data_IF_756632844389
#
_entry.id   IF_756632844389
#
_cell.length_a   1.000
_cell.length_b   1.000
_cell.length_c   1.000
_cell.angle_alpha   90.00
_cell.angle_beta   90.00
_cell.angle_gamma   90.00
#
_symmetry.space_group_name_H-M   'P 1'
#
loop_
_entity.id
_entity.type
_entity.pdbx_description
1 polymer ?
#
# COMPACT_ATOMS: atom_id res chain seq x y z
N UNK A 1 4.22 11.50 12.69
CA UNK A 1 3.14 11.35 11.43
C UNK A 1 3.66 9.69 11.52
N UNK A 2 2.57 8.93 11.53
CA UNK A 2 2.51 6.99 10.90
C UNK A 2 2.05 7.70 9.48
N UNK A 3 3.44 6.90 8.31
CA UNK A 3 3.34 7.09 6.96
C UNK A 3 3.10 5.20 6.77
N UNK A 4 1.87 4.73 6.05
CA UNK A 4 1.27 3.73 5.71
C UNK A 4 1.54 3.21 4.17
N UNK A 5 2.29 2.62 3.75
CA UNK A 5 2.32 2.30 2.00
C UNK A 5 1.19 0.96 1.68
N UNK A 6 0.76 0.86 0.49
CA UNK A 6 0.30 -0.14 -0.13
C UNK A 6 0.23 -0.66 -1.58
N UNK A 7 0.23 -1.41 -1.52
CA UNK A 7 0.76 -2.10 -3.26
C UNK A 7 -0.72 -2.40 -3.83
N UNK A 8 -0.76 -2.21 -4.80
CA UNK A 8 -2.03 -2.28 -5.78
C UNK A 8 -1.08 -3.27 -6.76
N UNK A 9 -1.63 -5.03 -6.59
CA UNK A 9 -0.81 -5.91 -7.72
C UNK A 9 -1.07 -5.54 -9.14
N UNK A 10 -0.84 -6.80 -9.85
CA UNK A 10 -1.14 -6.30 -11.40
C UNK A 10 -1.96 -6.08 -11.95
N UNK A 11 -2.14 -4.95 -12.41
CA UNK A 11 -3.42 -4.23 -13.06
C UNK A 11 -2.98 -3.45 -14.55
N UNK A 12 -2.76 -4.23 -15.92
CA UNK A 12 -2.19 -3.81 -16.58
C UNK A 12 -3.38 -2.92 -17.98
N UNK A 13 -4.14 -2.86 -17.58
CA UNK A 13 -5.11 -2.23 -17.69
C UNK A 13 -5.18 -0.54 -17.44
N UNK A 14 -5.06 0.78 -17.80
CA UNK A 14 -4.88 2.08 -17.58
C UNK A 14 -6.57 2.21 -16.22
N UNK A 15 -7.36 1.91 -17.02
CA UNK A 15 -8.32 2.06 -16.40
C UNK A 15 -8.96 1.02 -15.34
N UNK A 16 -8.66 -0.37 -15.62
CA UNK A 16 -8.30 -1.39 -13.88
C UNK A 16 -7.89 -0.55 -13.28
N UNK A 17 -6.30 -0.59 -13.34
CA UNK A 17 -5.55 0.24 -12.37
C UNK A 17 -6.27 1.44 -11.92
N UNK A 18 -6.48 2.95 -12.70
CA UNK A 18 -7.52 3.99 -11.99
C UNK A 18 -8.47 3.25 -10.54
N UNK A 19 -9.23 2.25 -11.49
CA UNK A 19 -10.65 1.83 -10.61
C UNK A 19 -9.82 1.39 -8.89
N UNK A 20 -9.01 0.34 -9.28
CA UNK A 20 -8.11 -0.24 -8.46
C UNK A 20 -7.76 0.49 -6.94
N UNK A 21 -7.24 1.81 -7.81
CA UNK A 21 -6.36 2.64 -6.88
C UNK A 21 -7.56 3.84 -6.41
N UNK A 22 -8.67 4.49 -6.77
CA UNK A 22 -9.75 4.91 -6.75
C UNK A 22 -10.56 3.81 -5.14
N UNK A 23 -10.74 2.80 -5.37
CA UNK A 23 -11.41 1.93 -4.57
C UNK A 23 -10.23 2.42 -3.35
N UNK A 24 -9.49 1.62 -3.68
CA UNK A 24 -8.43 1.39 -2.26
C UNK A 24 -7.75 3.04 -1.63
N UNK A 25 -7.92 3.64 -2.26
CA UNK A 25 -8.14 5.18 -1.76
C UNK A 25 -8.98 6.05 -0.78
N UNK A 26 -10.33 5.50 -1.58
CA UNK A 26 -11.18 5.72 -0.33
C UNK A 26 -12.09 4.77 0.64
N UNK A 27 -11.25 3.38 0.41
CA UNK A 27 -11.67 2.60 1.74
C UNK A 27 -10.33 3.26 2.37
N UNK A 28 -9.42 3.29 2.53
CA UNK A 28 -8.40 4.58 3.23
C UNK A 28 -8.85 5.34 3.88
N UNK A 29 -9.52 6.16 2.72
CA UNK A 29 -10.22 7.49 3.52
C UNK A 29 -10.93 6.84 4.63
N UNK A 30 -11.85 6.06 4.70
CA UNK A 30 -13.16 5.72 5.49
C UNK A 30 -12.73 5.53 6.86
N UNK A 31 -11.61 5.08 6.72
CA UNK A 31 -10.80 4.43 8.11
C UNK A 31 -9.72 6.05 8.87
N UNK A 32 -9.97 6.77 8.06
CA UNK A 32 -9.30 8.29 8.32
C UNK A 32 -7.42 8.26 7.34
N UNK A 33 -7.43 7.59 7.00
CA UNK A 33 -5.94 7.27 6.05
C UNK A 33 -6.51 8.45 4.89
N UNK A 34 -4.90 9.62 4.90
CA UNK A 34 -4.70 10.35 3.86
C UNK A 34 -4.16 10.05 2.65
N UNK A 35 -4.54 10.11 1.44
CA UNK A 35 -3.80 9.14 0.55
C UNK A 35 -2.71 10.50 0.11
N UNK A 36 -1.43 10.38 0.11
CA UNK A 36 -0.76 11.68 0.23
C UNK A 36 -0.31 11.51 -1.49
N UNK A 37 0.73 10.42 -1.69
CA UNK A 37 0.73 10.11 -3.78
C UNK A 37 0.94 8.68 -3.76
N UNK A 38 1.01 8.39 -4.99
CA UNK A 38 0.62 7.50 -6.10
C UNK A 38 1.87 7.25 -6.98
N UNK A 39 2.01 6.08 -7.37
CA UNK A 39 3.01 5.65 -8.34
C UNK A 39 2.30 4.30 -9.45
N UNK A 40 2.89 4.40 -10.16
CA UNK A 40 2.40 3.39 -11.45
C UNK A 40 4.04 2.87 -11.56
N UNK A 41 4.49 1.62 -11.62
CA UNK A 41 5.51 0.77 -11.87
C UNK A 41 5.44 0.24 -13.34
N UNK A 42 6.86 -0.16 -13.71
CA UNK A 42 6.73 -0.75 -15.13
C UNK A 42 6.23 -2.23 -15.03
N UNK A 43 5.91 -2.99 -13.63
CA UNK A 43 5.47 -4.27 -13.74
C UNK A 43 3.93 -4.01 -13.77
N UNK A 44 3.31 -3.20 -13.70
CA UNK A 44 2.06 -2.33 -14.01
C UNK A 44 1.52 -2.91 -12.53
N UNK A 45 2.14 -2.52 -11.79
CA UNK A 45 1.74 -2.42 -9.80
C UNK A 45 1.87 -1.05 -9.42
N UNK A 46 0.79 -0.52 -8.57
CA UNK A 46 0.99 0.64 -8.50
C UNK A 46 1.09 0.52 -6.70
N UNK A 47 2.63 1.54 -6.02
CA UNK A 47 2.31 2.05 -4.70
C UNK A 47 1.66 3.52 -4.32
N UNK A 48 0.95 3.17 -3.63
CA UNK A 48 0.09 4.25 -2.93
C UNK A 48 0.81 4.79 -1.23
N UNK A 49 1.00 6.05 -0.73
CA UNK A 49 1.24 6.04 0.40
C UNK A 49 0.28 7.27 0.90
N UNK A 50 -0.15 6.77 2.12
CA UNK A 50 -1.11 7.01 3.21
C UNK A 50 -0.33 7.67 4.09
N UNK A 51 -0.81 8.88 4.51
CA UNK A 51 -0.65 9.45 6.19
C UNK A 51 -1.68 9.51 7.10
N UNK A 52 -1.06 9.13 8.37
CA UNK A 52 -2.33 9.07 9.68
C UNK A 52 -2.46 10.35 9.86
N UNK A 53 -3.70 10.74 10.30
CA UNK A 53 -4.18 12.24 10.72
C UNK A 53 -3.14 12.43 11.91
N UNK A 54 -3.42 13.58 12.40
CA UNK A 54 -2.45 13.71 13.13
C UNK A 54 -2.69 13.49 14.65
N UNK A 55 -3.87 12.74 14.88
CA UNK A 55 -4.06 12.31 16.70
C UNK A 55 -3.91 10.86 16.45
N UNK A 56 -3.14 10.56 15.23
CA UNK A 56 -3.43 8.87 14.95
C UNK A 56 -2.28 7.88 15.27
N UNK A 57 -1.32 8.95 15.33
CA UNK A 57 0.18 8.43 15.45
C UNK A 57 0.45 7.50 16.68
N UNK A 58 -0.18 7.10 17.25
CA UNK A 58 0.59 6.36 18.45
C UNK A 58 0.24 4.86 18.17
N UNK A 59 -0.62 4.17 17.33
CA UNK A 59 -0.62 2.64 16.65
C UNK A 59 0.33 2.13 15.37
N UNK A 60 1.76 2.08 15.27
CA UNK A 60 2.33 1.74 14.39
C UNK A 60 3.92 1.30 15.30
N UNK A 61 3.73 0.01 15.80
CA UNK A 61 4.96 -0.50 16.06
C UNK A 61 4.39 -2.08 15.88
N UNK A 62 4.25 -2.68 14.91
CA UNK A 62 4.06 -4.90 14.50
C UNK A 62 5.20 -4.40 13.42
N UNK A 63 6.22 -5.24 13.63
CA UNK A 63 7.46 -5.18 12.75
C UNK A 63 7.51 -6.51 11.72
N UNK A 64 7.70 -6.29 10.61
CA UNK A 64 7.22 -7.30 9.85
C UNK A 64 8.12 -8.52 9.59
N UNK A 65 7.39 -9.51 10.04
CA UNK A 65 7.69 -11.11 10.30
C UNK A 65 8.42 -11.88 8.85
N UNK A 66 9.70 -11.64 8.47
CA UNK A 66 10.53 -12.98 8.44
C UNK A 66 10.00 -13.53 6.71
N UNK A 67 10.04 -13.42 5.98
CA UNK A 67 10.70 -14.48 4.81
C UNK A 67 11.43 -15.28 4.98
N UNK A 68 11.40 -16.27 5.48
CA UNK A 68 12.24 -17.91 5.73
C UNK A 68 12.43 -18.21 4.82
N UNK A 69 13.84 -18.17 4.30
CA UNK A 69 14.58 -18.96 3.09
C UNK A 69 14.49 -20.45 3.65
N UNK A 70 14.61 -21.39 2.39
CA UNK A 70 14.88 -22.96 2.17
C UNK A 70 14.82 -23.05 0.65
N UNK A 71 16.24 -22.73 0.12
CA UNK A 71 16.93 -23.59 -0.57
C UNK A 71 17.22 -25.14 0.47
N UNK A 72 16.66 -25.81 -0.14
CA UNK A 72 17.30 -27.53 0.07
C UNK A 72 17.86 -28.12 -1.49
N UNK A 73 18.86 -28.85 -1.33
CA UNK A 73 19.43 -29.30 -2.34
C UNK A 73 20.03 -30.38 -2.06
N UNK A 74 19.35 -31.37 -2.58
CA UNK A 74 20.29 -32.81 -2.56
C UNK A 74 19.25 -33.68 -3.73
#
# INVERSE_FOLDING_TARGET
>A
MAYKTIVIDYAPKSKKMAAAIEQKANEMASVGWELVTFSVTNSAKAILVFRAPEAAAQQSAVPEETAEAVGDAE
#
